data_IF_093320625240
#
_entry.id   IF_093320625240
#
_cell.length_a   1.000
_cell.length_b   1.000
_cell.length_c   1.000
_cell.angle_alpha   90.00
_cell.angle_beta   90.00
_cell.angle_gamma   90.00
#
_symmetry.space_group_name_H-M   'P 1'
#
loop_
_entity.id
_entity.type
_entity.pdbx_description
1 polymer ?
#
# COMPACT_ATOMS: atom_id res chain seq x y z
N UNK A 1 7.54 4.29 -7.85
CA UNK A 1 8.11 4.93 -6.53
C UNK A 1 10.00 4.71 -6.76
N UNK A 2 10.17 3.35 -7.29
CA UNK A 2 11.80 3.19 -7.23
C UNK A 2 12.49 4.20 -8.34
N UNK A 3 12.40 4.23 -9.61
CA UNK A 3 12.51 4.72 -10.18
C UNK A 3 12.40 7.08 -9.54
N UNK A 4 11.77 6.73 -9.00
CA UNK A 4 11.69 8.37 -8.40
C UNK A 4 12.46 9.01 -7.05
N UNK A 5 12.88 7.69 -6.29
CA UNK A 5 13.86 7.34 -5.74
C UNK A 5 15.26 7.78 -5.97
N UNK A 6 15.42 7.19 -7.06
CA UNK A 6 16.49 7.12 -7.83
C UNK A 6 17.07 8.31 -8.26
N UNK A 7 16.14 9.21 -8.90
CA UNK A 7 16.20 10.02 -9.84
C UNK A 7 16.40 11.66 -8.19
N UNK A 8 15.41 11.04 -7.35
CA UNK A 8 15.27 12.59 -6.23
C UNK A 8 17.02 12.28 -5.67
N UNK A 9 17.32 10.78 -5.20
CA UNK A 9 19.06 11.32 -4.73
C UNK A 9 19.83 11.42 -5.45
N UNK A 10 19.94 11.09 -7.68
CA UNK A 10 21.00 11.39 -8.03
C UNK A 10 20.84 12.96 -8.17
N UNK A 11 19.24 13.75 -8.04
CA UNK A 11 19.49 15.25 -8.15
C UNK A 11 20.51 16.06 -7.02
N UNK A 12 20.09 15.07 -5.52
CA UNK A 12 21.11 15.22 -4.85
C UNK A 12 22.65 15.12 -4.55
N UNK A 13 23.14 14.47 -5.42
CA UNK A 13 24.56 13.98 -5.41
C UNK A 13 24.75 12.95 -5.08
N UNK A 14 23.93 11.74 -5.07
CA UNK A 14 24.01 10.68 -4.51
C UNK A 14 23.50 9.64 -5.74
N UNK A 15 24.26 8.38 -5.69
CA UNK A 15 24.30 7.31 -5.96
C UNK A 15 23.31 6.04 -5.67
N UNK A 16 22.36 5.35 -6.33
CA UNK A 16 21.62 4.14 -5.52
C UNK A 16 21.75 3.31 -5.80
N UNK A 17 21.73 2.38 -4.83
CA UNK A 17 22.32 0.66 -4.53
C UNK A 17 20.88 0.36 -4.50
N UNK A 18 19.80 -0.69 -5.28
CA UNK A 18 18.83 -1.65 -4.93
C UNK A 18 19.22 -2.75 -4.70
N UNK A 19 18.47 -3.30 -3.47
CA UNK A 19 18.16 -4.52 -2.95
C UNK A 19 17.27 -5.22 -2.94
N UNK A 20 16.24 -6.33 -3.07
CA UNK A 20 15.50 -6.96 -3.16
C UNK A 20 15.33 -8.13 -2.15
N UNK A 21 15.21 -8.44 -1.07
CA UNK A 21 15.08 -9.29 -0.25
C UNK A 21 13.84 -10.62 -0.67
N UNK A 22 13.20 -9.99 -1.17
CA UNK A 22 11.91 -11.25 -1.67
C UNK A 22 11.09 -11.89 -0.60
N UNK A 23 10.99 -11.16 0.17
CA UNK A 23 10.00 -11.57 1.73
C UNK A 23 11.01 -12.80 2.36
N UNK A 24 12.28 -12.87 2.06
CA UNK A 24 13.22 -13.59 2.69
C UNK A 24 14.42 -12.94 3.92
N UNK A 25 13.45 -13.61 4.94
CA UNK A 25 14.44 -12.83 6.61
C UNK A 25 16.06 -12.71 6.28
N UNK A 26 16.12 -13.81 5.89
CA UNK A 26 17.98 -14.20 5.91
C UNK A 26 18.47 -13.56 4.78
N UNK A 27 18.23 -13.20 3.91
CA UNK A 27 18.64 -12.40 2.51
C UNK A 27 18.35 -10.94 2.79
N UNK A 28 16.94 -10.66 3.50
CA UNK A 28 17.42 -9.06 4.03
C UNK A 28 18.43 -8.42 5.24
N UNK A 29 18.73 -9.89 6.35
CA UNK A 29 19.64 -9.32 6.66
C UNK A 29 21.12 -9.63 6.48
N UNK A 30 21.13 -10.54 4.98
CA UNK A 30 22.01 -10.44 4.43
C UNK A 30 22.27 -8.76 3.65
N UNK A 31 21.72 -8.73 3.54
CA UNK A 31 21.71 -7.52 2.53
C UNK A 31 22.28 -6.34 3.63
N UNK A 32 21.48 -6.01 4.68
CA UNK A 32 21.68 -5.17 5.78
C UNK A 32 23.44 -5.06 6.49
N UNK A 33 23.56 -6.63 6.54
CA UNK A 33 24.88 -6.57 6.60
C UNK A 33 26.55 -6.11 5.77
N UNK A 34 25.82 -6.41 3.85
CA UNK A 34 26.79 -6.09 3.22
C UNK A 34 26.47 -4.60 3.19
N UNK A 35 25.63 -4.33 3.47
CA UNK A 35 25.57 -2.53 3.27
C UNK A 35 26.09 -2.10 4.43
N UNK A 36 26.00 -2.08 5.62
CA UNK A 36 26.79 -1.76 6.62
C UNK A 36 28.06 -2.34 6.62
N UNK A 37 28.94 -3.23 6.27
CA UNK A 37 30.25 -3.43 5.48
C UNK A 37 30.06 -2.56 4.44
N UNK A 38 29.77 -1.53 3.96
CA UNK A 38 29.79 -1.37 2.44
C UNK A 38 30.28 0.18 2.28
N UNK A 39 30.18 0.90 3.44
CA UNK A 39 29.93 2.60 3.63
C UNK A 39 28.80 3.26 2.68
N UNK A 40 27.73 2.34 2.94
CA UNK A 40 26.98 3.52 2.43
C UNK A 40 26.21 4.54 3.49
N UNK A 41 25.83 5.74 2.93
CA UNK A 41 25.51 6.87 3.72
C UNK A 41 24.36 6.70 4.60
N UNK A 42 23.30 6.15 3.89
CA UNK A 42 22.10 5.68 4.23
C UNK A 42 21.30 4.54 3.52
N UNK A 43 19.91 4.34 4.28
CA UNK A 43 18.90 3.01 3.18
C UNK A 43 17.87 3.72 3.24
N UNK A 44 17.08 3.74 2.36
CA UNK A 44 15.96 3.85 2.21
C UNK A 44 14.65 1.99 2.44
N UNK A 45 14.03 2.22 2.81
CA UNK A 45 13.59 0.45 3.42
C UNK A 45 11.45 0.91 3.10
N UNK A 46 11.32 0.15 1.35
CA UNK A 46 10.08 0.16 1.38
C UNK A 46 9.63 -1.56 1.21
N UNK A 47 9.75 -2.61 1.74
CA UNK A 47 9.77 -3.71 2.02
C UNK A 47 10.91 -4.53 3.85
N UNK A 48 10.22 -5.29 4.52
CA UNK A 48 10.66 -4.94 5.45
C UNK A 48 10.06 -6.21 5.91
N UNK A 49 11.16 -7.47 6.21
CA UNK A 49 10.59 -8.47 7.53
C UNK A 49 10.54 -8.49 8.59
N UNK A 50 9.82 -8.37 9.05
CA UNK A 50 9.70 -8.31 11.07
C UNK A 50 10.61 -9.30 11.77
N UNK A 51 10.95 -7.97 12.85
CA UNK A 51 12.13 -9.15 13.94
C UNK A 51 13.39 -9.12 13.51
N UNK A 52 13.91 -7.68 12.68
CA UNK A 52 15.20 -7.24 12.53
C UNK A 52 16.35 -7.00 13.43
N UNK A 53 16.24 -7.32 14.34
CA UNK A 53 17.09 -6.80 15.64
C UNK A 53 17.86 -5.54 15.41
N UNK A 54 19.16 -5.74 14.11
CA UNK A 54 19.66 -4.76 13.31
C UNK A 54 19.48 -3.55 13.15
N UNK A 55 18.18 -3.45 12.42
CA UNK A 55 17.80 -2.30 12.42
C UNK A 55 17.42 -1.53 13.59
N UNK A 56 17.69 -1.85 14.73
CA UNK A 56 17.52 -0.79 16.24
C UNK A 56 18.91 -1.00 16.32
N UNK A 57 19.61 -1.79 16.46
CA UNK A 57 20.79 -1.67 17.13
C UNK A 57 22.51 -0.85 15.86
N UNK A 58 21.96 -0.84 14.18
CA UNK A 58 22.54 0.45 13.72
C UNK A 58 22.50 1.62 13.94
N UNK A 59 23.73 2.27 13.66
CA UNK A 59 24.07 3.78 13.36
C UNK A 59 23.30 4.42 12.23
N UNK A 60 23.34 3.07 11.27
CA UNK A 60 23.58 3.92 9.78
C UNK A 60 22.09 4.41 9.50
N UNK A 61 21.81 5.94 8.89
CA UNK A 61 21.16 6.68 8.47
C UNK A 61 19.75 5.87 7.62
N UNK A 62 18.55 5.87 8.53
CA UNK A 62 17.25 4.90 7.92
C UNK A 62 16.29 5.95 7.85
N UNK A 63 15.66 5.58 6.56
CA UNK A 63 13.99 5.90 6.38
C UNK A 63 13.42 4.90 6.03
N UNK A 64 12.13 4.60 6.34
CA UNK A 64 11.33 3.95 5.84
C UNK A 64 10.32 4.58 4.81
N UNK A 65 9.53 3.62 3.87
CA UNK A 65 8.48 4.13 3.02
C UNK A 65 7.31 3.15 3.46
N UNK A 66 6.02 3.42 3.47
CA UNK A 66 4.95 2.85 3.61
C UNK A 66 4.88 1.74 4.66
N UNK A 67 6.16 1.17 5.59
CA UNK A 67 6.06 0.10 6.59
C UNK A 67 6.83 0.50 7.52
N UNK A 68 6.23 0.50 9.10
CA UNK A 68 6.65 0.54 10.01
C UNK A 68 8.09 -0.59 10.41
N UNK A 69 8.86 -0.05 10.56
CA UNK A 69 10.54 -0.72 10.52
C UNK A 69 11.15 -1.03 12.37
N UNK A 70 10.83 0.06 12.74
CA UNK A 70 11.21 0.57 13.85
C UNK A 70 10.96 1.63 14.96
N UNK A 71 10.94 1.81 16.06
CA UNK A 71 10.26 3.17 16.48
C UNK A 71 11.09 4.15 16.29
N UNK A 72 12.62 4.21 16.46
CA UNK A 72 13.42 4.64 16.00
C UNK A 72 13.94 5.34 13.89
N UNK A 73 13.20 4.45 13.44
CA UNK A 73 13.50 4.42 12.30
C UNK A 73 11.83 6.13 11.79
N UNK A 74 12.00 7.10 11.11
CA UNK A 74 11.01 7.60 10.86
C UNK A 74 10.56 6.72 9.60
N UNK A 75 9.39 7.12 9.43
CA UNK A 75 8.45 6.58 8.16
C UNK A 75 7.76 7.81 7.18
N UNK A 76 7.96 7.66 6.19
CA UNK A 76 6.67 8.40 5.05
C UNK A 76 5.84 7.52 4.35
N UNK A 77 4.68 8.52 4.93
CA UNK A 77 3.75 7.35 4.21
C UNK A 77 2.85 7.90 3.61
N UNK A 78 1.50 7.62 3.47
CA UNK A 78 0.22 7.61 3.02
C UNK A 78 -0.69 7.75 3.95
N UNK A 79 -1.56 8.98 3.91
CA UNK A 79 -2.56 8.63 4.91
C UNK A 79 -3.84 7.69 4.23
N UNK A 80 -3.21 6.21 4.53
CA UNK A 80 -3.90 4.68 5.05
C UNK A 80 -5.52 4.83 5.35
N UNK A 81 -5.78 5.69 6.47
CA UNK A 81 -6.69 5.43 6.96
C UNK A 81 -7.37 6.93 6.39
N UNK A 82 -6.98 8.01 5.73
CA UNK A 82 -8.10 8.74 5.09
C UNK A 82 -8.25 8.13 4.03
N UNK A 83 -7.27 7.19 3.36
CA UNK A 83 -7.88 6.70 1.93
C UNK A 83 -8.97 5.75 2.27
N UNK A 84 -8.57 4.84 2.78
CA UNK A 84 -9.66 3.99 3.62
C UNK A 84 -11.15 4.61 3.53
N UNK A 85 -11.19 5.65 4.42
CA UNK A 85 -12.38 6.54 4.43
C UNK A 85 -12.97 7.22 3.36
N UNK A 86 -12.10 7.83 2.49
CA UNK A 86 -12.75 8.06 0.99
C UNK A 86 -13.05 7.43 0.00
N UNK A 87 -12.93 5.68 0.04
CA UNK A 87 -13.07 4.76 -0.58
C UNK A 87 -14.64 4.12 -0.04
N UNK A 88 -14.29 3.75 1.52
CA UNK A 88 -15.64 3.29 1.93
C UNK A 88 -16.95 4.05 1.73
N UNK A 89 -16.45 5.30 2.15
CA UNK A 89 -17.72 6.42 2.47
C UNK A 89 -18.48 6.67 0.35
N UNK A 90 -17.35 6.61 -0.12
CA UNK A 90 -17.75 6.77 -1.80
C UNK A 90 -18.49 5.82 -2.20
N UNK A 91 -18.50 4.33 -1.63
CA UNK A 91 -19.21 2.84 -2.07
C UNK A 91 -20.95 3.87 -1.57
N UNK A 92 -20.63 3.81 0.21
CA UNK A 92 -21.41 4.25 0.80
C UNK A 92 -22.66 5.40 -0.02
N UNK A 93 -22.10 6.22 -0.84
CA UNK A 93 -22.52 7.51 -1.16
C UNK A 93 -23.47 7.31 -2.38
N UNK A 94 -22.67 6.10 -3.19
CA UNK A 94 -23.54 5.62 -4.27
C UNK A 94 -24.65 4.56 -3.84
N UNK A 95 -24.87 4.48 -2.41
CA UNK A 95 -25.99 3.41 -2.30
C UNK A 95 -25.69 2.04 -2.13
N UNK A 96 -24.28 1.71 -2.07
CA UNK A 96 -24.01 0.17 -2.01
C UNK A 96 -24.55 -0.35 -0.28
N UNK A 97 -24.69 -1.78 -0.45
CA UNK A 97 -25.19 -1.97 1.00
C UNK A 97 -24.31 -3.06 1.53
N UNK A 98 -23.58 -3.90 0.70
CA UNK A 98 -23.17 -5.04 0.64
C UNK A 98 -21.68 -4.87 0.25
N UNK A 99 -20.91 -3.75 1.27
CA UNK A 99 -19.80 -3.98 0.85
C UNK A 99 -18.57 -4.57 1.23
N UNK A 100 -17.78 -5.21 0.66
CA UNK A 100 -16.65 -6.00 1.17
C UNK A 100 -14.98 -5.45 1.23
N UNK A 101 -14.15 -5.24 1.34
CA UNK A 101 -12.84 -5.27 1.46
C UNK A 101 -11.99 -6.25 1.72
N UNK A 102 -10.75 -6.09 0.44
CA UNK A 102 -9.51 -6.91 0.59
C UNK A 102 -8.26 -6.37 1.28
N UNK A 103 -7.91 -7.15 2.04
CA UNK A 103 -6.53 -6.70 2.41
C UNK A 103 -5.08 -7.67 2.52
N UNK A 104 -4.23 -6.28 2.94
CA UNK A 104 -3.20 -7.93 2.63
C UNK A 104 -3.43 -8.61 4.38
N UNK A 105 -2.88 -9.48 4.66
CA UNK A 105 -2.85 -10.32 6.08
C UNK A 105 -2.09 -9.66 7.14
N UNK A 106 -3.03 -9.74 8.50
CA UNK A 106 -2.99 -8.60 9.63
C UNK A 106 -1.87 -8.63 10.18
N UNK A 107 -0.83 -9.67 9.97
CA UNK A 107 0.61 -10.16 10.62
C UNK A 107 1.76 -8.66 10.57
N UNK A 108 1.78 -8.22 9.33
CA UNK A 108 2.47 -7.28 8.35
C UNK A 108 2.54 -6.13 9.41
N UNK A 109 3.67 -5.64 9.60
CA UNK A 109 3.66 -4.08 10.23
C UNK A 109 3.49 -2.96 8.90
N UNK A 110 2.30 -3.12 8.25
CA UNK A 110 1.93 -2.30 6.66
C UNK A 110 1.09 -1.13 7.10
N UNK A 111 0.91 0.09 6.55
CA UNK A 111 0.43 1.18 6.81
C UNK A 111 -0.89 0.80 6.28
N UNK A 112 -1.20 -0.31 5.01
CA UNK A 112 -2.31 -1.03 4.97
C UNK A 112 -3.30 -1.22 5.83
N UNK A 113 -2.81 -2.01 7.06
CA UNK A 113 -3.78 -1.93 8.22
C UNK A 113 -4.39 -0.55 8.54
N UNK A 114 -4.45 0.58 8.09
CA UNK A 114 -5.17 1.52 8.88
C UNK A 114 -6.14 1.68 7.47
N UNK A 115 -6.39 1.42 6.19
CA UNK A 115 -7.07 1.28 5.08
C UNK A 115 -8.35 0.10 5.62
N UNK A 116 -8.02 -0.76 6.21
CA UNK A 116 -8.80 -2.09 6.96
C UNK A 116 -9.56 -1.19 7.98
N UNK A 117 -8.89 -0.74 8.90
CA UNK A 117 -9.58 0.02 10.14
C UNK A 117 -10.64 0.98 9.70
N UNK A 118 -9.75 2.20 8.40
CA UNK A 118 -10.93 2.88 8.33
C UNK A 118 -12.51 2.16 7.58
N UNK A 119 -12.14 1.21 6.95
CA UNK A 119 -13.47 0.76 6.34
C UNK A 119 -14.44 -0.22 7.30
N UNK A 120 -13.73 -0.74 8.33
CA UNK A 120 -14.54 -1.32 9.32
C UNK A 120 -15.06 -0.15 10.48
N UNK A 121 -14.28 1.08 10.94
CA UNK A 121 -15.02 2.19 11.47
C UNK A 121 -16.29 2.25 11.33
N UNK A 122 -16.14 2.67 9.61
CA UNK A 122 -17.15 3.47 8.81
C UNK A 122 -18.52 2.04 8.64
N UNK A 123 -18.37 0.93 8.61
CA UNK A 123 -19.41 0.02 8.40
C UNK A 123 -19.88 -0.10 9.86
N UNK A 124 -19.38 -0.22 11.03
CA UNK A 124 -19.57 0.00 12.29
C UNK A 124 -20.59 1.03 12.18
N UNK A 125 -19.99 2.02 12.14
CA UNK A 125 -21.05 3.47 12.40
C UNK A 125 -22.06 3.68 11.36
N UNK A 126 -21.99 2.89 10.12
CA UNK A 126 -23.56 2.92 8.97
C UNK A 126 -24.07 0.95 9.99
N UNK A 127 -23.92 0.84 10.99
CA UNK A 127 -24.54 -0.72 11.84
C UNK A 127 -24.55 -1.75 10.29
N UNK A 128 -23.65 -1.58 10.04
CA UNK A 128 -23.22 -2.96 8.76
C UNK A 128 -21.98 -3.52 9.57
N UNK A 129 -22.02 -5.06 9.12
CA UNK A 129 -21.31 -5.81 9.77
C UNK A 129 -19.61 -6.03 8.23
N UNK A 130 -18.77 -5.68 9.06
CA UNK A 130 -17.46 -5.34 8.02
C UNK A 130 -16.94 -6.96 7.62
N UNK A 131 -16.57 -6.69 6.79
CA UNK A 131 -16.22 -8.30 5.82
C UNK A 131 -14.96 -7.91 5.11
N UNK A 132 -13.45 -8.30 5.63
CA UNK A 132 -12.23 -8.31 4.79
C UNK A 132 -12.02 -9.69 4.87
N UNK A 133 -11.10 -9.84 3.26
CA UNK A 133 -10.89 -11.05 3.03
C UNK A 133 -9.62 -10.92 2.81
N UNK A 134 -8.88 -12.04 3.33
CA UNK A 134 -6.82 -11.37 3.34
C UNK A 134 -6.04 -12.24 1.70
N UNK A 135 -5.39 -11.07 1.02
CA UNK A 135 -5.28 -11.15 -0.03
C UNK A 135 -3.51 -11.07 -0.27
N UNK A 136 -2.30 -11.92 0.17
CA UNK A 136 -1.32 -12.01 -0.05
C UNK A 136 -0.85 -11.42 -1.77
N UNK A 137 0.15 -10.53 -1.61
CA UNK A 137 0.72 -9.46 -2.74
C UNK A 137 1.30 -10.46 -3.37
N UNK A 138 2.09 -11.82 -3.18
CA UNK A 138 3.08 -12.61 -3.21
C UNK A 138 2.42 -13.62 -4.02
N UNK A 139 1.24 -14.22 -3.48
CA UNK A 139 0.63 -15.34 -3.80
C UNK A 139 0.51 -15.16 -5.52
N UNK A 140 0.42 -16.41 -6.13
CA UNK A 140 0.18 -16.31 -7.60
C UNK A 140 -0.93 -16.09 -7.96
N UNK A 141 -1.34 -15.47 -9.51
CA UNK A 141 -2.40 -15.28 -9.62
C UNK A 141 -3.75 -15.81 -9.21
N UNK A 142 -3.70 -16.92 -9.86
CA UNK A 142 -4.58 -18.31 -9.31
C UNK A 142 -5.25 -18.44 -8.18
N UNK A 143 -4.33 -18.15 -7.22
CA UNK A 143 -4.18 -17.95 -5.37
C UNK A 143 -5.69 -17.14 -5.73
N UNK A 144 -5.21 -15.45 -5.90
CA UNK A 144 -5.53 -14.58 -5.34
C UNK A 144 -7.56 -14.51 -6.77
N UNK A 145 -7.03 -15.14 -7.66
CA UNK A 145 -8.77 -15.30 -8.16
C UNK A 145 -9.18 -16.36 -7.59
N UNK A 146 -8.63 -17.13 -7.11
CA UNK A 146 -9.63 -18.07 -6.30
C UNK A 146 -10.23 -17.61 -4.61
N UNK A 147 -9.62 -16.45 -4.29
CA UNK A 147 -10.04 -15.63 -2.87
C UNK A 147 -11.26 -14.94 -3.54
N UNK A 148 -10.84 -14.25 -4.60
CA UNK A 148 -11.87 -13.47 -5.16
C UNK A 148 -13.57 -14.31 -5.51
N UNK A 149 -13.20 -15.41 -6.32
CA UNK A 149 -14.42 -16.41 -6.45
C UNK A 149 -15.16 -16.89 -5.12
N UNK A 150 -14.04 -16.88 -4.15
CA UNK A 150 -15.32 -16.95 -2.93
C UNK A 150 -15.79 -16.29 -2.38
N UNK A 151 -15.60 -14.81 -2.45
CA UNK A 151 -16.01 -13.83 -2.20
C UNK A 151 -17.10 -13.62 -2.92
N UNK A 152 -17.33 -14.19 -3.85
CA UNK A 152 -18.65 -13.91 -5.25
C UNK A 152 -20.08 -15.50 -4.65
N UNK A 153 -19.32 -16.33 -4.12
CA UNK A 153 -19.81 -17.15 -4.13
C UNK A 153 -20.12 -17.33 -2.17
N UNK A 154 -19.63 -16.62 -1.47
CA UNK A 154 -20.45 -16.77 -0.30
C UNK A 154 -21.18 -15.41 0.33
N UNK A 155 -21.06 -14.42 -0.97
CA UNK A 155 -21.89 -13.17 -0.72
C UNK A 155 -22.36 -13.04 -2.28
N UNK A 156 -23.28 -13.15 -2.44
CA UNK A 156 -23.66 -13.07 -3.36
C UNK A 156 -24.90 -11.90 -4.30
N UNK A 157 -24.83 -11.37 -2.63
CA UNK A 157 -25.43 -9.97 -2.90
C UNK A 157 -24.34 -8.65 -2.98
N UNK A 158 -23.02 -9.18 -2.63
CA UNK A 158 -21.96 -8.17 -2.86
C UNK A 158 -22.31 -7.07 -3.78
N UNK A 159 -22.20 -5.89 -3.47
CA UNK A 159 -22.31 -4.96 -4.76
C UNK A 159 -21.09 -3.94 -4.32
N UNK A 160 -20.05 -3.70 -3.81
CA UNK A 160 -19.62 -2.72 -3.47
C UNK A 160 -18.22 -3.57 -2.61
N UNK A 161 -16.79 -3.21 -3.52
CA UNK A 161 -15.16 -3.91 -3.49
C UNK A 161 -14.81 -2.97 -2.90
N UNK A 162 -14.01 -2.44 -1.99
CA UNK A 162 -12.76 -1.58 -1.78
C UNK A 162 -11.62 -2.78 -2.01
N UNK A 163 -10.93 -2.66 -3.02
CA UNK A 163 -10.04 -3.30 -3.06
C UNK A 163 -8.71 -2.59 -2.56
N UNK A 164 -7.62 -3.63 -1.78
CA UNK A 164 -6.66 -3.54 -1.02
C UNK A 164 -5.11 -2.77 -1.78
N UNK A 165 -5.28 -3.04 -3.82
CA UNK A 165 -4.58 -2.46 -4.71
C UNK A 165 -5.31 -2.27 -6.04
N UNK A 166 -4.70 -1.45 -6.79
CA UNK A 166 -5.37 -1.20 -8.35
C UNK A 166 -5.22 -3.02 -9.14
N UNK A 167 -4.12 -3.21 -9.01
CA UNK A 167 -3.73 -4.85 -9.67
C UNK A 167 -5.15 -5.96 -9.22
N UNK A 168 -5.28 -5.88 -7.77
CA UNK A 168 -6.53 -6.76 -7.07
C UNK A 168 -7.99 -6.49 -7.88
N UNK A 169 -8.32 -4.98 -7.31
CA UNK A 169 -8.98 -3.94 -8.36
C UNK A 169 -9.51 -4.52 -10.15
N UNK A 170 -8.64 -4.45 -10.46
CA UNK A 170 -8.59 -5.35 -12.17
C UNK A 170 -9.03 -6.58 -12.32
N UNK A 171 -8.44 -7.64 -11.38
CA UNK A 171 -8.80 -8.72 -11.40
C UNK A 171 -9.68 -9.24 -10.77
N UNK A 172 -10.62 -8.28 -9.99
CA UNK A 172 -11.77 -8.79 -9.38
C UNK A 172 -12.82 -7.90 -10.51
N UNK A 173 -12.55 -7.05 -11.18
CA UNK A 173 -13.41 -6.42 -12.22
C UNK A 173 -13.24 -7.32 -12.98
N UNK A 174 -12.67 -7.63 -13.32
CA UNK A 174 -12.39 -9.19 -15.00
C UNK A 174 -13.36 -10.23 -14.17
N UNK A 175 -13.01 -10.58 -13.06
CA UNK A 175 -13.87 -11.46 -12.74
C UNK A 175 -15.39 -11.61 -12.44
N UNK A 176 -15.72 -10.53 -11.96
CA UNK A 176 -17.10 -10.01 -11.84
C UNK A 176 -17.74 -9.91 -13.37
N UNK A 177 -17.06 -9.23 -14.23
CA UNK A 177 -17.68 -9.61 -15.97
C UNK A 177 -17.87 -10.87 -16.23
N UNK A 178 -16.70 -11.95 -15.78
CA UNK A 178 -16.74 -13.59 -16.26
C UNK A 178 -18.45 -14.04 -15.67
N UNK A 179 -18.68 -13.25 -14.41
CA UNK A 179 -19.38 -14.24 -13.63
C UNK A 179 -20.47 -13.79 -14.51
N UNK A 180 -20.86 -12.86 -14.87
CA UNK A 180 -22.00 -12.18 -15.54
C UNK A 180 -22.52 -10.25 -14.74
N UNK A 181 -21.54 -9.94 -13.83
CA UNK A 181 -21.82 -8.80 -13.21
C UNK A 181 -21.25 -7.81 -14.64
N UNK A 182 -22.42 -6.90 -14.02
CA UNK A 182 -22.02 -5.71 -14.83
C UNK A 182 -21.59 -4.46 -13.55
N UNK A 183 -20.47 -4.29 -13.78
CA UNK A 183 -19.27 -2.81 -13.43
C UNK A 183 -19.61 -1.46 -14.16
N UNK A 184 -20.23 -0.47 -13.47
CA UNK A 184 -20.34 -0.13 -12.21
C UNK A 184 -21.97 -0.50 -11.84
N UNK A 185 -22.93 -1.03 -12.06
CA UNK A 185 -24.57 -1.14 -12.09
C UNK A 185 -24.64 -1.82 -11.27
N UNK A 186 -23.83 -3.56 -10.78
CA UNK A 186 -24.43 -4.14 -9.84
C UNK A 186 -23.25 -4.67 -8.85
N UNK A 187 -21.82 -3.80 -9.40
CA UNK A 187 -21.29 -4.16 -8.70
C UNK A 187 -19.79 -2.88 -9.10
N UNK A 188 -19.75 -2.32 -7.81
CA UNK A 188 -18.65 -1.13 -7.82
C UNK A 188 -17.34 -1.73 -7.62
N UNK A 189 -16.31 -1.24 -7.79
CA UNK A 189 -15.21 -1.45 -7.31
C UNK A 189 -14.20 0.03 -7.49
N UNK A 190 -13.30 -0.03 -6.12
CA UNK A 190 -12.58 0.67 -6.12
C UNK A 190 -11.38 0.20 -5.79
N UNK A 191 -9.96 0.99 -6.67
CA UNK A 191 -8.96 0.44 -6.11
C UNK A 191 -7.90 1.42 -4.96
N UNK A 192 -6.85 0.96 -5.16
CA UNK A 192 -5.85 1.85 -4.23
C UNK A 192 -4.77 2.09 -4.98
N UNK A 193 -3.89 3.00 -4.96
CA UNK A 193 -2.37 3.03 -5.40
C UNK A 193 -2.37 4.67 -6.46
N UNK A 194 -3.28 4.35 -7.41
CA UNK A 194 -3.61 5.26 -8.63
C UNK A 194 -2.03 5.08 -8.94
N UNK A 195 -1.66 4.36 -9.40
CA UNK A 195 -0.40 4.19 -10.18
C UNK A 195 -0.36 5.02 -11.52
N UNK A 196 0.73 5.48 -11.81
CA UNK A 196 0.50 6.22 -13.10
C UNK A 196 -0.04 4.72 -14.43
N UNK A 197 0.94 3.98 -14.95
CA UNK A 197 0.58 2.91 -15.04
C UNK A 197 -0.78 2.40 -15.20
N UNK A 198 -1.40 2.54 -13.52
CA UNK A 198 -2.82 1.76 -13.37
C UNK A 198 -3.56 3.29 -14.54
N UNK A 199 -3.60 4.43 -14.41
CA UNK A 199 -4.03 5.24 -14.79
C UNK A 199 -4.17 5.32 -16.22
N UNK A 200 -3.28 4.79 -17.52
CA UNK A 200 -3.14 4.70 -18.32
C UNK A 200 -3.80 3.08 -18.62
N UNK A 201 -3.56 2.49 -18.42
CA UNK A 201 -4.18 1.09 -19.06
C UNK A 201 -5.54 0.34 -18.00
N UNK A 202 -5.90 1.23 -17.55
CA UNK A 202 -7.34 1.02 -16.57
C UNK A 202 -7.90 2.65 -16.26
N UNK A 203 -8.00 3.76 -17.20
CA UNK A 203 -8.63 4.92 -16.91
C UNK A 203 -9.94 5.24 -16.40
N UNK A 204 -10.54 3.89 -16.70
CA UNK A 204 -11.98 3.43 -15.89
C UNK A 204 -12.15 3.20 -14.13
N UNK A 205 -10.77 2.95 -13.94
CA UNK A 205 -10.75 2.32 -12.42
C UNK A 205 -10.73 3.46 -11.35
N UNK A 206 -11.63 4.31 -10.30
CA UNK A 206 -11.96 4.55 -9.49
C UNK A 206 -10.54 3.98 -8.30
N UNK A 207 -9.87 4.77 -7.73
CA UNK A 207 -8.82 4.46 -6.98
C UNK A 207 -8.18 5.57 -6.08
N UNK A 208 -7.84 5.20 -5.13
CA UNK A 208 -6.96 6.26 -4.42
C UNK A 208 -5.87 6.45 -4.48
N UNK A 209 -5.60 7.52 -4.76
CA UNK A 209 -4.45 7.96 -5.24
C UNK A 209 -3.30 8.27 -4.40
N UNK A 210 -1.74 7.66 -4.50
CA UNK A 210 -1.03 7.89 -3.71
C UNK A 210 0.13 9.41 -4.35
N UNK A 211 0.59 10.00 -3.13
CA UNK A 211 1.44 11.37 -3.73
C UNK A 211 2.92 10.50 -4.56
N UNK A 212 3.10 9.55 -5.03
CA UNK A 212 4.54 8.95 -5.13
C UNK A 212 5.68 10.06 -5.28
N UNK A 213 5.12 11.02 -6.10
CA UNK A 213 6.59 11.87 -5.86
C UNK A 213 6.91 12.70 -4.86
N UNK A 214 5.71 12.73 -3.77
CA UNK A 214 5.95 13.71 -2.80
C UNK A 214 6.48 13.14 -1.41
N UNK A 215 5.72 11.31 -1.61
CA UNK A 215 6.85 10.03 -0.80
C UNK A 215 8.56 9.91 -1.17
N UNK A 216 8.20 9.64 -2.17
CA UNK A 216 9.71 9.84 -2.98
C UNK A 216 10.60 10.69 -2.62
N UNK A 217 10.18 12.42 -2.37
CA UNK A 217 11.31 13.40 -2.49
C UNK A 217 11.35 13.84 -1.06
N UNK A 218 10.05 13.45 -0.24
CA UNK A 218 10.38 13.87 1.38
C UNK A 218 11.14 12.78 2.02
N UNK A 219 10.99 10.96 1.21
CA UNK A 219 11.71 9.88 2.25
C UNK A 219 13.21 10.66 1.81
N UNK A 220 13.83 10.93 0.54
CA UNK A 220 14.85 11.43 0.15
C UNK A 220 15.83 12.39 1.13
N UNK A 221 14.73 13.75 1.69
CA UNK A 221 15.00 14.84 2.11
C UNK A 221 14.97 14.38 3.80
N UNK A 222 13.84 13.47 4.48
CA UNK A 222 14.45 12.82 5.71
C UNK A 222 15.54 12.31 5.59
N UNK A 223 16.27 11.01 4.76
CA UNK A 223 17.58 10.50 4.95
C UNK A 223 18.61 11.45 4.80
N UNK A 224 18.38 12.49 4.32
CA UNK A 224 19.66 13.35 3.97
C UNK A 224 20.21 14.28 5.09
N UNK A 225 18.81 14.72 6.22
CA UNK A 225 18.43 15.37 7.56
C UNK A 225 19.65 14.32 8.15
N UNK A 226 19.25 12.83 8.16
CA UNK A 226 19.63 11.93 9.60
C UNK A 226 21.21 11.58 8.85
N UNK A 227 21.69 11.95 7.65
CA UNK A 227 23.46 11.59 6.36
C UNK A 227 24.01 12.93 7.45
N UNK A 228 23.41 13.94 7.42
CA UNK A 228 23.71 15.07 7.84
C UNK A 228 24.37 15.01 9.84
N UNK A 229 23.60 14.13 10.64
CA UNK A 229 23.32 14.08 12.08
C UNK A 229 22.44 14.84 12.46
N UNK A 230 21.27 14.88 11.60
CA UNK A 230 19.86 15.08 12.69
C UNK A 230 19.33 14.00 12.99
N UNK A 231 18.99 13.66 14.88
CA UNK A 231 18.75 12.65 15.47
C UNK A 231 16.93 12.48 15.29
N UNK A 232 16.15 13.80 15.20
CA UNK A 232 15.25 13.84 15.97
C UNK A 232 14.72 14.42 14.36
N UNK A 233 14.47 13.71 13.44
CA UNK A 233 13.25 13.50 12.37
C UNK A 233 12.27 12.80 12.11
N UNK A 234 11.30 13.54 12.45
CA UNK A 234 10.13 13.04 11.88
C UNK A 234 9.38 12.47 11.63
N UNK A 235 8.70 11.26 11.54
CA UNK A 235 7.92 10.67 10.65
C UNK A 235 6.84 11.65 9.80
N UNK A 236 6.80 11.29 8.51
CA UNK A 236 5.73 12.16 7.89
C UNK A 236 4.78 11.69 7.11
N UNK A 237 3.14 12.06 7.32
CA UNK A 237 1.73 11.25 6.76
C UNK A 237 1.63 12.25 5.83
N UNK A 238 1.64 12.09 4.63
CA UNK A 238 1.21 12.77 3.71
C UNK A 238 -0.16 12.43 2.67
N UNK A 239 -1.37 13.35 2.72
CA UNK A 239 -2.50 13.16 1.95
C UNK A 239 -2.65 12.46 0.99
N UNK A 240 -3.86 11.74 0.45
CA UNK A 240 -3.78 10.52 -0.84
C UNK A 240 -5.32 11.29 -1.44
N UNK A 241 -5.87 11.03 -2.23
CA UNK A 241 -7.04 11.89 -3.14
C UNK A 241 -7.47 10.48 -3.77
N UNK A 242 -8.46 10.78 -3.86
CA UNK A 242 -9.57 9.54 -4.69
C UNK A 242 -9.28 10.23 -6.20
N UNK A 243 -9.28 9.47 -7.31
CA UNK A 243 -9.44 9.30 -8.54
C UNK A 243 -10.92 8.85 -9.05
N UNK A 244 -11.58 9.82 -9.64
CA UNK A 244 -12.99 9.54 -10.18
C UNK A 244 -12.57 8.46 -11.41
N UNK A 245 -13.22 7.54 -11.47
CA UNK A 245 -13.11 6.63 -12.60
C UNK A 245 -14.69 6.46 -12.67
N UNK A 246 -15.14 5.21 -13.72
CA UNK A 246 -16.25 4.66 -13.81
C UNK A 246 -16.36 3.21 -13.41
N UNK A 247 -15.81 2.96 -12.24
CA UNK A 247 -16.17 1.59 -12.22
C UNK A 247 -16.65 1.60 -10.62
N UNK A 248 -16.43 2.72 -9.80
CA UNK A 248 -17.40 3.30 -8.66
C UNK A 248 -17.99 5.09 -9.11
#
# INVERSE_FOLDING_TARGET
>A
MESRLAYELYERGYATLMGNSQNNPDKERRFLHYLLDGQIDGLIVGAHNQGLSEYQETNLPIVSIERWVAPKIPIVASDNYAGGLMATQRLLDDGCQNIIHTNYPRLESSTNQRRQQAYEDLMIQHHRQPITYEVNFDSPVEDKVAIFKKIFAEHPEVDGIVADNDTNASLIIHLAQELGYQVPDQLKVIGFDGADTTEILMPELTTIKQPINDLASTAVDLLIKRINGEENVASVILPVTLHEGTTA
#
